data_IF_637944238905
#
_entry.id   IF_637944238905
#
_cell.length_a   1.000
_cell.length_b   1.000
_cell.length_c   1.000
_cell.angle_alpha   90.00
_cell.angle_beta   90.00
_cell.angle_gamma   90.00
#
_symmetry.space_group_name_H-M   'P 1'
#
loop_
_entity.id
_entity.type
_entity.pdbx_description
1 polymer ?
#
# COMPACT_ATOMS: atom_id res chain seq x y z
N UNK A 1 54.74 -44.23 21.05
CA UNK A 1 55.78 -43.56 21.42
C UNK A 1 55.65 -42.16 20.51
N UNK A 2 55.18 -41.06 21.09
CA UNK A 2 54.46 -40.30 22.76
C UNK A 2 56.23 -39.50 22.76
N UNK A 3 56.50 -37.98 23.09
CA UNK A 3 55.30 -37.19 23.89
C UNK A 3 55.66 -36.15 22.80
N UNK A 4 54.09 -34.90 23.11
CA UNK A 4 54.39 -33.78 23.41
C UNK A 4 55.41 -32.39 22.97
N UNK A 5 54.17 -31.87 22.79
CA UNK A 5 54.06 -30.19 23.92
C UNK A 5 52.93 -29.22 22.97
N UNK A 6 52.37 -28.33 22.75
CA UNK A 6 51.66 -28.20 24.12
C UNK A 6 49.85 -27.31 23.94
N UNK A 7 48.89 -27.57 24.65
CA UNK A 7 47.81 -26.79 24.17
C UNK A 7 47.22 -26.15 25.79
N UNK A 8 46.82 -24.87 25.22
CA UNK A 8 46.33 -23.84 26.50
C UNK A 8 45.19 -22.94 25.84
N UNK A 9 43.89 -23.70 26.27
CA UNK A 9 42.73 -23.23 26.06
C UNK A 9 41.93 -23.78 27.53
N UNK A 10 42.59 -22.92 28.93
CA UNK A 10 41.77 -22.75 29.94
C UNK A 10 41.19 -21.66 30.36
N UNK A 11 39.86 -21.69 30.27
CA UNK A 11 38.60 -21.02 30.96
C UNK A 11 38.95 -19.77 32.33
N UNK A 12 39.10 -18.82 32.01
CA UNK A 12 37.91 -17.79 33.52
C UNK A 12 36.29 -17.81 33.03
N UNK A 13 35.54 -17.91 34.05
CA UNK A 13 34.35 -17.59 34.49
C UNK A 13 34.28 -16.34 34.96
N UNK A 14 33.27 -15.31 34.73
CA UNK A 14 32.59 -14.60 35.61
C UNK A 14 33.46 -13.58 36.30
N UNK A 15 32.79 -12.31 36.05
CA UNK A 15 32.37 -11.43 36.70
C UNK A 15 31.37 -9.81 36.72
N UNK A 16 30.17 -9.53 36.96
CA UNK A 16 29.47 -9.06 37.36
C UNK A 16 30.51 -7.77 37.61
N UNK A 17 30.55 -6.42 36.57
CA UNK A 17 31.18 -5.08 36.65
C UNK A 17 30.01 -4.41 36.17
N UNK A 18 29.62 -3.42 37.29
CA UNK A 18 28.71 -1.97 37.10
C UNK A 18 29.27 -1.34 35.86
N UNK A 19 28.81 -0.67 35.00
CA UNK A 19 28.93 0.31 34.45
C UNK A 19 27.78 1.24 34.99
N UNK A 20 28.84 2.27 35.37
CA UNK A 20 28.48 3.51 35.78
C UNK A 20 27.24 4.70 35.02
N UNK A 21 26.56 5.06 36.06
CA UNK A 21 25.69 6.20 35.01
C UNK A 21 26.84 7.60 34.17
N UNK A 22 27.12 7.28 32.85
CA UNK A 22 27.39 8.28 32.16
C UNK A 22 26.46 8.83 31.67
N UNK A 23 25.94 10.18 31.93
CA UNK A 23 25.26 11.15 31.65
C UNK A 23 24.19 10.48 30.13
N UNK A 24 23.10 11.05 30.48
CA UNK A 24 21.87 11.62 29.67
C UNK A 24 22.18 12.19 28.08
N UNK A 25 23.45 13.06 28.29
CA UNK A 25 23.73 14.50 27.11
C UNK A 25 24.53 13.55 25.68
N UNK A 26 24.60 12.26 25.83
CA UNK A 26 24.81 11.01 24.69
C UNK A 26 24.19 10.87 23.66
N UNK A 27 22.66 10.38 24.62
CA UNK A 27 21.24 10.06 23.92
C UNK A 27 20.90 11.02 22.58
N UNK A 28 20.81 12.48 23.00
CA UNK A 28 20.55 13.64 22.32
C UNK A 28 21.61 13.81 21.44
N UNK A 29 22.65 13.58 21.45
CA UNK A 29 23.44 13.87 20.21
C UNK A 29 23.69 13.29 18.99
N UNK A 30 22.97 11.80 19.46
CA UNK A 30 22.95 10.81 18.20
C UNK A 30 21.20 10.62 17.64
N UNK A 31 20.70 11.04 18.62
CA UNK A 31 19.27 11.46 17.99
C UNK A 31 19.00 12.54 16.74
N UNK A 32 20.09 13.43 16.27
CA UNK A 32 19.69 14.64 15.22
C UNK A 32 20.91 13.70 13.75
N UNK A 33 21.52 12.41 14.48
CA UNK A 33 22.29 12.29 13.53
C UNK A 33 21.50 10.98 12.73
N UNK A 34 20.60 10.36 13.56
CA UNK A 34 19.91 9.20 12.95
C UNK A 34 18.20 9.59 12.39
N UNK A 35 18.01 10.52 12.61
CA UNK A 35 16.86 11.64 12.22
C UNK A 35 17.26 11.96 10.95
N UNK A 36 18.56 12.68 10.69
CA UNK A 36 19.14 13.20 9.57
C UNK A 36 19.17 12.29 8.72
N UNK A 37 19.71 11.13 8.89
CA UNK A 37 20.22 9.73 8.21
C UNK A 37 18.66 9.02 7.25
N UNK A 38 17.35 9.63 8.06
CA UNK A 38 15.91 9.26 7.43
C UNK A 38 15.50 10.13 6.99
N UNK A 39 16.14 11.05 6.35
CA UNK A 39 15.35 12.81 6.23
C UNK A 39 14.61 13.33 6.37
N UNK A 40 13.92 12.96 7.70
CA UNK A 40 12.56 13.70 8.40
C UNK A 40 12.73 14.95 9.00
N UNK A 41 11.59 15.57 8.74
CA UNK A 41 11.36 17.03 9.89
C UNK A 41 11.60 16.32 11.13
N UNK A 42 11.70 17.64 12.21
CA UNK A 42 12.11 17.64 13.14
C UNK A 42 10.71 16.98 13.83
N UNK A 43 10.38 15.18 14.36
CA UNK A 43 9.15 15.52 14.72
C UNK A 43 8.35 16.10 15.98
N UNK A 44 9.53 16.86 17.00
CA UNK A 44 9.07 17.67 17.93
C UNK A 44 8.28 18.98 16.96
N UNK A 45 8.38 19.24 16.32
CA UNK A 45 8.04 20.54 15.45
C UNK A 45 6.32 20.36 14.88
N UNK A 46 6.15 19.02 14.65
CA UNK A 46 4.41 18.28 14.22
C UNK A 46 3.63 19.26 14.95
N UNK A 47 2.68 19.52 14.15
CA UNK A 47 0.97 19.99 15.01
C UNK A 47 0.59 18.97 15.34
N UNK A 48 -0.41 18.64 16.10
CA UNK A 48 -1.29 17.29 16.42
C UNK A 48 -2.05 17.03 15.38
N UNK A 49 -2.55 15.90 14.78
CA UNK A 49 -3.43 15.97 13.92
C UNK A 49 -5.29 15.91 15.03
N UNK A 50 -5.93 16.77 14.47
CA UNK A 50 -7.09 17.09 15.02
C UNK A 50 -7.82 16.05 14.47
N UNK A 51 -8.38 15.39 15.47
CA UNK A 51 -9.17 14.11 15.17
C UNK A 51 -10.22 14.51 16.05
N UNK A 52 -11.73 14.63 14.92
CA UNK A 52 -13.01 14.59 16.05
C UNK A 52 -13.48 14.40 14.90
N UNK A 53 -14.98 13.78 15.58
CA UNK A 53 -16.01 12.62 14.66
C UNK A 53 -16.80 14.14 14.00
N UNK A 54 -16.64 15.56 14.71
CA UNK A 54 -17.34 16.76 14.02
C UNK A 54 -16.88 16.94 12.81
N UNK A 55 -16.03 16.45 12.22
CA UNK A 55 -14.61 16.27 10.91
C UNK A 55 -14.68 15.51 10.08
N UNK A 56 -16.02 14.55 10.42
CA UNK A 56 -16.02 13.06 9.46
C UNK A 56 -16.97 13.45 8.22
N UNK A 57 -16.25 13.58 7.05
CA UNK A 57 -16.69 13.72 5.78
C UNK A 57 -17.77 12.31 5.37
N UNK A 58 -16.69 11.65 5.24
CA UNK A 58 -17.20 10.22 4.44
C UNK A 58 -16.42 9.20 4.77
N UNK A 59 -17.70 8.22 5.30
CA UNK A 59 -16.88 6.82 5.10
C UNK A 59 -17.01 5.81 4.21
N UNK A 60 -16.38 5.06 3.73
CA UNK A 60 -15.64 4.24 2.68
C UNK A 60 -15.52 3.06 3.29
N UNK A 61 -16.27 1.81 2.78
CA UNK A 61 -15.75 0.07 2.97
C UNK A 61 -15.87 -0.07 1.53
N UNK A 62 -14.50 -0.74 1.07
CA UNK A 62 -14.45 -1.21 -0.18
C UNK A 62 -13.53 -3.06 0.04
N UNK A 63 -13.75 -4.13 -1.05
CA UNK A 63 -12.67 -4.98 -0.71
C UNK A 63 -11.97 -5.20 -1.55
N UNK A 64 -10.41 -5.48 -0.95
CA UNK A 64 -9.33 -6.44 -1.74
C UNK A 64 -9.09 -6.90 -2.21
N UNK A 65 -9.70 -7.98 -3.21
CA UNK A 65 -9.67 -9.00 -3.27
C UNK A 65 -8.54 -9.30 -3.61
N UNK A 66 -8.11 -10.70 -3.00
CA UNK A 66 -6.81 -11.39 -3.49
C UNK A 66 -6.96 -13.24 -3.91
N UNK A 67 -6.09 -13.91 -4.47
CA UNK A 67 -6.22 -15.25 -4.43
C UNK A 67 -4.72 -16.04 -3.66
N UNK A 68 -4.95 -17.06 -3.23
CA UNK A 68 -4.04 -17.77 -2.28
C UNK A 68 -2.71 -17.45 -3.25
N UNK A 69 -3.00 -18.56 -4.64
CA UNK A 69 -1.86 -18.59 -5.44
C UNK A 69 -1.22 -17.07 -6.16
N UNK A 70 -1.76 -16.10 -5.26
CA UNK A 70 -0.99 -14.61 -6.10
C UNK A 70 -2.12 -14.04 -7.53
N UNK A 71 -2.02 -13.01 -7.83
CA UNK A 71 -2.55 -12.55 -9.22
C UNK A 71 -3.00 -12.97 -9.96
N UNK A 72 -4.14 -13.03 -10.79
CA UNK A 72 -4.48 -13.91 -12.08
C UNK A 72 -3.64 -12.59 -13.11
N UNK A 73 -2.35 -13.49 -13.67
CA UNK A 73 -1.88 -12.32 -14.90
C UNK A 73 -1.43 -14.14 -15.94
N UNK A 74 -2.61 -14.07 -16.84
CA UNK A 74 -2.44 -15.02 -17.48
C UNK A 74 -3.75 -14.73 -19.11
N UNK A 75 -3.39 -15.35 -20.00
CA UNK A 75 -4.22 -15.16 -21.17
C UNK A 75 -4.83 -16.40 -22.05
N UNK A 76 -6.25 -16.65 -21.71
CA UNK A 76 -6.89 -17.45 -22.62
C UNK A 76 -7.52 -16.75 -24.00
N UNK A 77 -8.12 -17.99 -24.51
CA UNK A 77 -8.38 -17.33 -26.38
C UNK A 77 -10.34 -17.97 -25.82
N UNK A 78 -11.34 -16.87 -26.22
CA UNK A 78 -12.84 -17.25 -26.34
C UNK A 78 -13.09 -16.46 -27.61
N UNK A 79 -13.77 -17.78 -28.26
CA UNK A 79 -14.13 -17.90 -30.11
C UNK A 79 -12.59 -16.95 -30.12
N UNK A 80 -12.85 -15.99 -31.31
CA UNK A 80 -11.43 -15.29 -31.96
C UNK A 80 -10.94 -14.36 -31.63
N UNK A 81 -11.22 -13.88 -29.56
CA UNK A 81 -10.61 -13.20 -28.70
C UNK A 81 -9.42 -13.53 -27.72
N UNK A 82 -8.32 -12.86 -27.71
CA UNK A 82 -7.71 -12.93 -26.80
C UNK A 82 -7.96 -12.08 -25.23
N UNK A 83 -8.67 -12.93 -24.80
CA UNK A 83 -8.73 -12.54 -23.19
C UNK A 83 -7.64 -12.59 -22.10
N UNK A 84 -6.60 -11.33 -21.58
CA UNK A 84 -5.59 -11.45 -20.71
C UNK A 84 -6.46 -11.31 -19.14
N UNK A 85 -6.35 -12.00 -18.49
CA UNK A 85 -6.65 -11.80 -16.89
C UNK A 85 -5.88 -10.98 -15.82
N UNK A 86 -6.06 -10.30 -15.34
CA UNK A 86 -5.19 -8.99 -14.88
C UNK A 86 -6.38 -8.28 -13.48
N UNK A 87 -5.77 -9.36 -12.10
CA UNK A 87 -6.49 -9.06 -10.83
C UNK A 87 -6.40 -10.02 -9.64
N UNK A 88 -6.62 -9.68 -8.49
CA UNK A 88 -6.45 -10.48 -7.35
C UNK A 88 -5.62 -9.87 -6.92
N UNK A 89 -4.84 -8.62 -7.26
CA UNK A 89 -3.45 -8.21 -6.10
C UNK A 89 -3.62 -7.85 -4.64
N UNK A 90 -4.79 -8.03 -3.86
CA UNK A 90 -4.81 -7.83 -2.16
C UNK A 90 -4.52 -5.91 -2.09
N UNK A 91 -4.05 -6.04 -1.06
CA UNK A 91 -3.79 -4.05 -0.76
C UNK A 91 -2.78 -3.61 -1.42
N UNK A 92 -2.19 -4.50 -2.50
CA UNK A 92 -1.13 -3.97 -3.41
C UNK A 92 -1.77 -3.17 -4.51
N UNK A 93 -2.77 -3.10 -4.92
CA UNK A 93 -2.96 -2.86 -6.00
C UNK A 93 -3.09 -1.50 -6.77
N UNK A 94 -2.40 -0.37 -5.91
CA UNK A 94 -1.91 1.32 -6.28
C UNK A 94 -0.42 0.77 -6.49
N UNK A 95 0.30 -0.15 -5.33
CA UNK A 95 1.92 -0.04 -5.68
C UNK A 95 2.27 -0.92 -6.77
N UNK A 96 1.49 -1.86 -7.04
CA UNK A 96 2.03 -2.74 -8.20
C UNK A 96 1.50 -2.62 -9.55
N UNK A 97 0.25 -1.61 -9.32
CA UNK A 97 0.00 -1.12 -10.97
C UNK A 97 0.26 -1.08 -12.24
N UNK A 98 1.55 -0.25 -12.48
CA UNK A 98 2.47 -0.02 -13.38
C UNK A 98 2.97 -1.19 -13.59
N UNK A 99 4.04 -1.61 -12.67
CA UNK A 99 4.45 -3.13 -13.01
C UNK A 99 3.39 -4.29 -13.71
N UNK A 100 2.41 -4.41 -13.13
CA UNK A 100 1.56 -5.25 -13.94
C UNK A 100 0.89 -4.54 -15.03
N UNK A 101 1.05 -3.46 -15.20
CA UNK A 101 0.50 -2.65 -16.99
C UNK A 101 1.76 -2.92 -17.95
N UNK A 102 3.12 -3.33 -17.15
CA UNK A 102 3.80 -3.54 -17.72
C UNK A 102 4.16 -4.92 -18.27
N UNK A 103 3.69 -5.78 -17.71
CA UNK A 103 3.82 -6.94 -18.21
C UNK A 103 2.32 -7.47 -18.73
N UNK A 104 1.19 -6.82 -18.51
CA UNK A 104 0.01 -6.96 -20.09
C UNK A 104 0.94 -6.46 -21.50
N UNK A 105 1.11 -5.55 -21.56
CA UNK A 105 1.96 -4.66 -22.26
C UNK A 105 3.25 -5.68 -23.07
N UNK A 106 3.70 -6.23 -22.52
CA UNK A 106 4.79 -7.79 -23.00
C UNK A 106 3.96 -8.73 -23.21
N UNK A 107 2.55 -8.82 -23.09
CA UNK A 107 1.91 -10.10 -23.67
C UNK A 107 1.27 -9.47 -24.60
N UNK A 108 1.48 -8.41 -25.09
CA UNK A 108 0.21 -7.93 -26.55
C UNK A 108 1.34 -7.86 -27.66
N UNK A 109 2.77 -6.88 -27.16
CA UNK A 109 3.67 -6.71 -27.76
C UNK A 109 4.09 -7.27 -29.05
N UNK A 110 4.08 -8.76 -28.93
CA UNK A 110 4.58 -9.51 -29.99
C UNK A 110 3.67 -9.54 -31.11
N UNK A 111 2.57 -9.16 -30.92
CA UNK A 111 1.58 -9.25 -32.34
C UNK A 111 0.44 -8.09 -31.92
N UNK A 112 0.74 -6.81 -31.85
CA UNK A 112 0.21 -5.94 -31.58
C UNK A 112 -1.42 -5.90 -32.40
N UNK A 113 -2.45 -5.67 -31.58
CA UNK A 113 -3.59 -5.60 -32.20
C UNK A 113 -4.17 -4.26 -32.87
N UNK A 114 -4.84 -4.02 -33.70
CA UNK A 114 -5.28 -3.10 -34.10
C UNK A 114 -6.02 -1.72 -32.89
N UNK A 115 -6.44 -2.76 -32.01
CA UNK A 115 -6.72 -1.52 -30.55
C UNK A 115 -7.66 -3.08 -29.24
N UNK A 116 -7.00 -2.41 -27.91
CA UNK A 116 -7.41 -3.12 -26.90
C UNK A 116 -8.64 -2.44 -26.31
N UNK A 117 -9.23 -3.38 -25.88
CA UNK A 117 -10.04 -3.48 -24.53
C UNK A 117 -9.55 -3.49 -23.23
N UNK A 118 -9.69 -2.34 -22.25
CA UNK A 118 -9.75 -3.32 -20.79
C UNK A 118 -10.76 -2.61 -20.14
N UNK A 119 -11.16 -3.95 -19.72
CA UNK A 119 -12.04 -4.37 -18.79
C UNK A 119 -12.09 -3.90 -17.52
N UNK A 120 -12.45 -2.70 -16.60
CA UNK A 120 -12.51 -2.27 -15.31
C UNK A 120 -11.57 -1.13 -15.49
N UNK A 121 -11.54 0.62 -14.58
CA UNK A 121 -11.17 1.43 -14.61
C UNK A 121 -10.81 1.56 -12.83
N UNK A 122 -10.41 0.80 -12.04
CA UNK A 122 -9.44 0.76 -11.11
C UNK A 122 -8.34 0.87 -11.49
N UNK A 123 -7.42 1.08 -10.20
CA UNK A 123 -5.98 1.25 -10.36
C UNK A 123 -5.10 0.37 -11.40
N UNK A 124 -5.43 -0.64 -11.34
CA UNK A 124 -4.60 -1.91 -12.75
C UNK A 124 -5.16 -1.61 -13.77
N UNK A 125 -6.79 -1.32 -14.27
CA UNK A 125 -7.33 -1.15 -15.62
C UNK A 125 -6.88 0.12 -16.09
N UNK A 126 -6.81 1.29 -15.22
CA UNK A 126 -6.27 2.76 -15.77
C UNK A 126 -4.65 2.95 -16.02
N UNK A 127 -4.03 2.38 -15.37
CA UNK A 127 -2.74 2.19 -15.41
C UNK A 127 -2.33 1.07 -16.70
N UNK A 128 -3.02 0.06 -17.17
CA UNK A 128 -3.11 -0.86 -17.92
C UNK A 128 -3.18 0.00 -19.00
N UNK A 129 -4.22 0.01 -19.18
CA UNK A 129 -4.99 0.94 -19.93
C UNK A 129 -3.97 2.32 -20.60
N UNK A 130 -3.38 3.33 -19.84
CA UNK A 130 -2.43 4.60 -20.17
C UNK A 130 -0.46 3.61 -20.94
N UNK A 131 -0.41 2.48 -20.13
CA UNK A 131 0.95 2.05 -20.59
C UNK A 131 0.58 1.45 -22.17
N UNK A 132 -0.55 0.93 -22.88
CA UNK A 132 -0.63 0.49 -23.88
C UNK A 132 -1.19 2.00 -24.77
N UNK A 133 -1.09 3.14 -24.39
CA UNK A 133 -1.74 4.52 -25.14
C UNK A 133 0.05 4.22 -25.24
N UNK A 134 1.02 4.74 -24.13
CA UNK A 134 2.32 4.91 -24.14
C UNK A 134 3.27 4.47 -24.63
N UNK A 135 2.65 2.99 -25.30
CA UNK A 135 3.14 1.58 -26.18
C UNK A 135 2.64 2.03 -27.74
N UNK A 136 1.96 3.00 -27.69
CA UNK A 136 1.01 3.59 -29.20
C UNK A 136 0.06 2.16 -29.66
N UNK A 137 -0.22 1.51 -28.80
CA UNK A 137 -1.44 0.95 -28.70
C UNK A 137 -2.94 1.56 -28.50
N UNK A 138 -3.75 1.28 -29.46
CA UNK A 138 -4.74 2.15 -29.40
C UNK A 138 -5.90 1.18 -28.50
N UNK A 139 -6.72 2.11 -27.21
CA UNK A 139 -6.96 1.23 -26.36
C UNK A 139 -8.13 2.07 -25.75
N UNK A 140 -9.48 1.56 -25.54
CA UNK A 140 -10.40 1.56 -24.85
C UNK A 140 -11.00 1.65 -23.60
N UNK A 141 -11.56 1.91 -22.17
CA UNK A 141 -11.56 1.58 -21.33
C UNK A 141 -12.79 1.47 -21.25
N UNK A 142 -13.84 -0.27 -21.04
CA UNK A 142 -15.05 -0.10 -20.83
C UNK A 142 -15.03 -0.61 -19.14
N UNK A 143 -16.06 0.03 -18.48
CA UNK A 143 -16.17 0.08 -16.88
C UNK A 143 -17.59 0.43 -16.59
N UNK A 144 -18.30 -0.06 -15.13
CA UNK A 144 -19.69 0.61 -14.55
C UNK A 144 -18.92 1.59 -14.29
N UNK A 145 -17.45 1.81 -13.41
CA UNK A 145 -17.95 2.86 -12.63
C UNK A 145 -16.26 3.41 -13.32
N UNK A 146 -16.11 4.63 -13.24
CA UNK A 146 -14.88 5.31 -13.66
C UNK A 146 -13.75 5.39 -12.67
N UNK A 147 -12.64 5.94 -12.61
CA UNK A 147 -11.61 5.71 -11.73
C UNK A 147 -11.56 5.98 -10.20
N UNK A 148 -12.49 7.41 -10.54
CA UNK A 148 -12.86 7.85 -8.76
C UNK A 148 -13.73 7.97 -8.40
N UNK A 149 -14.67 6.97 -8.73
CA UNK A 149 -15.56 5.60 -8.81
C UNK A 149 -15.63 4.81 -8.34
N UNK A 150 -14.17 3.95 -8.46
CA UNK A 150 -14.25 2.64 -8.11
C UNK A 150 -13.38 2.44 -6.76
N UNK A 151 -13.41 1.41 -6.31
CA UNK A 151 -12.94 0.36 -5.12
C UNK A 151 -11.58 1.25 -4.82
N UNK A 152 -11.01 1.64 -5.96
CA UNK A 152 -9.91 1.63 -6.15
C UNK A 152 -9.39 3.40 -5.28
N UNK A 153 -10.25 3.79 -5.76
CA UNK A 153 -10.66 5.42 -4.76
C UNK A 153 -10.71 5.13 -3.29
N UNK A 154 -10.95 4.59 -2.62
CA UNK A 154 -11.35 3.76 -1.64
C UNK A 154 -10.09 2.95 -0.43
N UNK A 155 -8.63 3.23 -1.05
CA UNK A 155 -7.43 2.95 -1.04
C UNK A 155 -7.42 3.88 0.18
N UNK A 156 -6.24 3.43 1.16
CA UNK A 156 -5.22 4.35 1.82
C UNK A 156 -4.75 5.19 1.34
N UNK A 157 -3.71 4.98 0.51
CA UNK A 157 -2.95 5.83 -0.58
C UNK A 157 -1.79 5.66 0.17
N UNK A 158 -1.17 4.32 0.31
CA UNK A 158 0.40 4.53 0.94
C UNK A 158 1.01 3.48 0.00
N UNK A 159 2.12 3.20 -0.48
CA UNK A 159 2.96 2.23 -0.74
C UNK A 159 3.17 1.01 0.05
N UNK A 160 2.33 -0.34 -0.39
CA UNK A 160 2.20 -1.47 0.52
C UNK A 160 2.35 -2.37 -0.57
N UNK A 161 3.51 -2.67 -1.23
CA UNK A 161 3.68 -3.78 -2.32
C UNK A 161 3.41 -5.10 -1.73
N UNK A 162 3.80 -5.22 -0.52
CA UNK A 162 3.47 -6.99 -0.09
C UNK A 162 2.05 -6.91 1.04
N UNK A 163 1.25 -6.24 1.07
CA UNK A 163 -0.09 -6.31 1.54
C UNK A 163 -1.04 -7.38 0.96
N UNK A 164 -1.06 -8.31 1.20
CA UNK A 164 -2.08 -9.55 1.41
C UNK A 164 -2.08 -10.22 -0.29
N UNK A 165 -0.71 -10.23 -1.06
CA UNK A 165 -0.41 -10.43 -2.25
C UNK A 165 -0.56 -12.14 -2.80
N UNK A 166 -0.62 -12.60 -1.66
CA UNK A 166 -0.63 -14.25 -2.27
C UNK A 166 -0.46 -14.59 -0.35
N UNK A 167 -0.96 -16.06 -0.26
CA UNK A 167 -0.69 -17.02 0.37
C UNK A 167 0.74 -17.93 0.35
N UNK A 168 1.98 -18.09 1.58
CA UNK A 168 3.06 -19.11 1.72
C UNK A 168 2.36 -20.50 1.35
N UNK A 169 1.25 -20.64 1.83
CA UNK A 169 1.17 -22.67 1.18
C UNK A 169 0.83 -22.27 -0.06
N UNK A 170 0.23 -20.88 -0.93
CA UNK A 170 -1.10 -20.92 -2.15
C UNK A 170 -0.01 -20.67 -3.05
N UNK A 171 1.29 -19.91 -2.87
CA UNK A 171 1.85 -19.28 -3.93
C UNK A 171 2.94 -20.40 -4.86
N UNK A 172 3.26 -20.30 -6.12
CA UNK A 172 4.38 -20.49 -6.50
C UNK A 172 5.82 -20.36 -5.74
N UNK A 173 6.51 -21.09 -5.89
CA UNK A 173 8.09 -21.26 -5.25
C UNK A 173 8.67 -19.84 -6.13
N UNK A 174 8.44 -19.44 -7.02
CA UNK A 174 9.24 -18.06 -7.87
C UNK A 174 8.60 -16.69 -8.19
N UNK A 175 7.07 -17.11 -6.98
CA UNK A 175 5.75 -16.23 -7.21
C UNK A 175 6.51 -14.53 -6.20
N UNK A 176 7.66 -14.64 -5.40
CA UNK A 176 8.27 -13.72 -4.56
C UNK A 176 9.37 -12.69 -5.44
N UNK A 177 10.07 -13.48 -6.21
CA UNK A 177 11.07 -13.00 -7.02
C UNK A 177 10.54 -12.48 -8.09
N UNK A 178 8.99 -12.68 -8.96
CA UNK A 178 7.79 -11.89 -9.51
C UNK A 178 7.44 -10.55 -9.15
N UNK A 179 6.88 -10.67 -8.09
CA UNK A 179 6.67 -9.50 -7.69
C UNK A 179 7.16 -8.66 -7.23
N UNK A 180 8.63 -9.02 -6.70
CA UNK A 180 9.60 -7.98 -6.87
C UNK A 180 10.24 -7.27 -7.90
N UNK A 181 10.43 -8.24 -8.65
CA UNK A 181 10.34 -7.13 -10.33
C UNK A 181 9.45 -6.21 -10.83
N UNK A 182 8.26 -6.69 -10.16
CA UNK A 182 6.71 -5.82 -10.61
C UNK A 182 6.77 -4.98 -9.85
N UNK A 183 7.14 -4.97 -8.77
CA UNK A 183 7.49 -3.77 -7.58
C UNK A 183 8.67 -2.80 -8.33
N UNK A 184 9.53 -3.62 -8.40
CA UNK A 184 10.78 -2.46 -8.42
C UNK A 184 10.29 -1.47 -10.15
N UNK A 185 9.92 -2.21 -10.53
CA UNK A 185 9.31 -1.38 -12.16
C UNK A 185 7.90 -0.56 -11.83
N UNK A 186 7.03 -0.72 -11.25
CA UNK A 186 6.02 -0.13 -10.41
C UNK A 186 6.47 1.01 -9.40
N UNK A 187 7.60 1.04 -8.59
CA UNK A 187 8.18 2.29 -7.89
C UNK A 187 9.01 2.78 -9.06
N UNK A 188 9.70 2.72 -9.78
CA UNK A 188 10.43 3.64 -11.03
C UNK A 188 8.98 4.50 -11.80
N UNK A 189 7.84 4.27 -12.05
CA UNK A 189 6.70 4.74 -12.51
C UNK A 189 5.96 5.93 -11.71
N UNK A 190 5.85 5.17 -10.59
CA UNK A 190 5.61 6.10 -9.50
C UNK A 190 6.38 7.37 -9.03
N UNK A 191 7.99 6.93 -9.21
CA UNK A 191 8.95 8.53 -8.89
C UNK A 191 8.24 9.14 -10.16
N UNK A 192 8.04 9.05 -11.25
CA UNK A 192 8.00 10.12 -12.39
C UNK A 192 6.59 11.35 -11.76
N UNK A 193 5.68 10.13 -10.82
CA UNK A 193 4.78 11.96 -10.63
C UNK A 193 5.67 12.51 -9.06
N UNK A 194 6.77 12.02 -8.48
CA UNK A 194 7.66 13.18 -7.47
C UNK A 194 7.54 14.39 -8.21
N UNK A 195 7.34 15.29 -7.40
CA UNK A 195 7.79 16.56 -7.73
C UNK A 195 6.66 17.33 -8.60
N UNK A 196 5.83 17.35 -9.46
CA UNK A 196 4.70 17.78 -10.31
C UNK A 196 3.69 18.63 -8.96
N UNK A 197 3.36 19.59 -9.59
CA UNK A 197 3.08 21.05 -8.84
C UNK A 197 1.75 20.21 -7.57
N UNK A 198 0.84 19.41 -8.10
CA UNK A 198 -0.15 18.80 -7.43
C UNK A 198 -0.19 17.79 -6.74
N UNK A 199 1.48 17.42 -6.80
CA UNK A 199 1.89 16.16 -5.54
C UNK A 199 1.15 14.74 -5.89
N UNK A 200 0.77 14.35 -6.81
CA UNK A 200 0.05 13.44 -7.13
C UNK A 200 0.95 11.79 -6.45
N UNK A 201 1.88 11.77 -6.57
CA UNK A 201 2.73 10.63 -5.71
C UNK A 201 3.95 11.96 -4.74
N UNK A 202 4.25 11.73 -3.62
CA UNK A 202 4.88 12.49 -2.21
C UNK A 202 5.31 11.26 -1.39
N UNK A 203 6.61 11.96 -1.39
CA UNK A 203 7.03 11.51 0.23
C UNK A 203 6.50 12.00 1.66
N UNK A 204 5.31 11.12 2.39
CA UNK A 204 5.40 11.75 3.82
C UNK A 204 5.80 11.33 5.02
N UNK A 205 6.16 12.17 6.20
CA UNK A 205 6.73 11.42 7.32
C UNK A 205 5.72 10.62 7.78
N UNK A 206 6.06 9.16 8.28
CA UNK A 206 5.36 7.78 8.77
C UNK A 206 5.63 8.04 10.24
N UNK A 207 4.97 7.49 10.80
CA UNK A 207 5.35 7.39 12.60
C UNK A 207 4.65 6.10 12.61
N UNK A 208 5.40 4.76 13.59
CA UNK A 208 4.99 3.63 14.04
C UNK A 208 5.31 3.53 15.41
N UNK A 209 4.15 4.11 16.47
CA UNK A 209 4.22 4.06 18.15
C UNK A 209 3.78 3.25 18.89
N UNK A 210 4.90 2.55 19.28
CA UNK A 210 4.51 1.40 19.97
C UNK A 210 3.46 1.12 20.56
N UNK A 211 2.47 -0.38 20.56
CA UNK A 211 1.16 -0.17 21.75
C UNK A 211 1.69 -1.83 22.00
N UNK A 212 1.27 -2.84 23.18
CA UNK A 212 1.16 -3.74 23.90
C UNK A 212 0.43 -4.50 22.76
N UNK A 213 -0.87 -4.22 21.98
CA UNK A 213 -1.67 -4.30 20.94
C UNK A 213 -0.98 -4.49 19.94
N UNK A 214 0.33 -3.88 19.39
CA UNK A 214 0.61 -3.87 18.42
C UNK A 214 1.03 -4.83 17.99
N UNK A 215 1.06 -5.74 17.09
CA UNK A 215 1.95 -6.67 16.21
C UNK A 215 3.52 -6.34 16.09
N UNK A 216 4.10 -6.91 16.69
CA UNK A 216 5.96 -6.63 15.99
C UNK A 216 6.00 -6.18 14.58
N UNK A 217 6.49 -5.59 14.52
CA UNK A 217 7.23 -5.27 12.97
C UNK A 217 7.33 -6.55 11.91
N UNK A 218 8.20 -7.27 12.61
CA UNK A 218 9.12 -8.53 12.38
C UNK A 218 8.47 -9.83 12.64
N UNK A 219 7.15 -10.40 12.95
CA UNK A 219 6.98 -11.49 13.31
C UNK A 219 6.57 -11.69 11.66
N UNK A 220 6.81 -13.06 11.36
CA UNK A 220 5.97 -13.74 10.31
C UNK A 220 4.24 -12.99 9.50
N UNK A 221 4.26 -12.81 8.30
CA UNK A 221 3.40 -11.82 8.02
C UNK A 221 2.04 -13.32 8.19
N UNK A 222 1.80 -13.95 9.19
CA UNK A 222 0.73 -15.24 9.35
C UNK A 222 0.94 -16.04 7.81
N UNK A 223 0.23 -16.57 7.43
CA UNK A 223 0.00 -17.11 6.20
C UNK A 223 -0.18 -16.52 4.84
N UNK A 224 0.17 -15.29 5.14
CA UNK A 224 0.78 -14.21 3.79
C UNK A 224 2.31 -14.17 3.41
N UNK A 225 2.23 -14.42 2.03
CA UNK A 225 3.70 -14.24 1.57
C UNK A 225 4.17 -12.73 1.76
N UNK A 226 5.34 -12.68 2.67
CA UNK A 226 6.36 -11.34 3.03
C UNK A 226 7.21 -11.28 1.58
N UNK A 227 7.65 -10.04 1.56
CA UNK A 227 8.72 -9.54 0.34
C UNK A 227 9.37 -8.55 0.56
N UNK A 228 8.69 -8.07 1.83
CA UNK A 228 9.87 -6.72 2.79
C UNK A 228 10.91 -6.64 2.30
N UNK A 229 11.88 -7.94 2.68
CA UNK A 229 13.47 -7.78 2.70
C UNK A 229 14.11 -7.85 1.26
N UNK A 230 13.23 -8.50 0.34
CA UNK A 230 13.78 -8.24 -1.46
C UNK A 230 13.71 -6.87 -1.78
N UNK A 231 12.41 -6.07 -0.82
CA UNK A 231 12.09 -4.38 -1.59
C UNK A 231 12.95 -3.76 -0.25
N UNK A 232 13.68 -3.89 0.63
CA UNK A 232 14.94 -2.93 0.58
C UNK A 232 15.63 -2.16 -0.43
N UNK A 233 16.04 -1.03 0.40
CA UNK A 233 16.70 0.12 -0.89
C UNK A 233 15.83 0.76 -1.60
N UNK A 234 14.44 0.24 -1.99
CA UNK A 234 13.56 1.16 -2.79
C UNK A 234 13.01 2.36 -1.67
N UNK A 235 12.33 2.33 -0.44
CA UNK A 235 12.09 3.47 0.19
C UNK A 235 13.44 3.51 0.88
N UNK A 236 13.27 4.89 1.45
CA UNK A 236 13.95 5.83 2.95
C UNK A 236 13.94 4.52 3.96
N UNK A 237 15.14 4.35 4.54
CA UNK A 237 14.88 3.65 5.78
C UNK A 237 14.34 4.06 7.01
N UNK A 238 13.73 3.63 7.79
CA UNK A 238 12.48 3.78 9.42
C UNK A 238 14.06 4.03 10.40
N UNK A 239 13.95 4.85 10.80
CA UNK A 239 14.62 4.68 11.76
C UNK A 239 13.93 5.00 13.28
N UNK A 240 15.04 4.15 14.53
CA UNK A 240 14.31 4.15 15.73
C UNK A 240 14.35 5.98 16.25
N UNK A 241 13.56 6.59 16.64
CA UNK A 241 13.59 7.98 17.57
C UNK A 241 13.33 7.85 18.43
N UNK A 242 14.69 8.19 19.61
CA UNK A 242 14.57 8.02 20.86
C UNK A 242 13.55 8.80 21.59
N UNK A 243 13.03 8.35 23.23
CA UNK A 243 12.22 8.95 23.67
C UNK A 243 12.56 10.68 24.30
N UNK A 244 11.80 11.16 23.86
CA UNK A 244 12.23 12.96 24.09
C UNK A 244 12.22 13.67 23.05
N UNK A 245 12.68 12.33 21.69
CA UNK A 245 12.83 13.14 20.56
C UNK A 245 11.64 13.37 19.61
N UNK A 246 10.64 12.98 20.13
CA UNK A 246 9.25 12.91 19.16
C UNK A 246 7.89 13.39 20.37
N UNK A 247 6.72 13.96 19.81
CA UNK A 247 6.04 14.81 21.05
C UNK A 247 5.04 13.69 21.15
N UNK A 248 4.54 12.33 20.55
CA UNK A 248 3.93 11.40 21.05
C UNK A 248 3.73 11.28 22.30
N UNK A 249 2.65 10.57 23.50
CA UNK A 249 2.63 10.43 24.33
C UNK A 249 3.18 8.98 25.28
N UNK A 250 4.26 8.74 24.72
CA UNK A 250 5.16 7.20 25.29
C UNK A 250 6.42 7.52 25.45
N UNK A 251 6.93 6.81 26.54
CA UNK A 251 8.48 7.07 26.61
C UNK A 251 9.26 5.82 26.23
N UNK A 252 8.88 5.01 24.92
CA UNK A 252 9.76 4.08 24.31
C UNK A 252 9.50 4.96 22.74
N UNK A 253 10.79 4.29 22.21
CA UNK A 253 11.12 4.99 21.00
C UNK A 253 10.31 4.67 19.96
N UNK A 254 9.85 5.59 19.08
CA UNK A 254 8.82 5.75 17.94
C UNK A 254 9.92 5.30 16.52
N UNK A 255 9.36 4.41 16.03
CA UNK A 255 9.72 4.53 14.62
C UNK A 255 9.32 5.38 13.75
N UNK A 256 10.37 5.68 13.12
CA UNK A 256 9.84 7.15 11.96
C UNK A 256 10.55 7.09 10.67
N UNK A 257 10.03 7.29 9.45
CA UNK A 257 10.67 7.58 8.25
C UNK A 257 9.84 8.10 7.34
N UNK A 258 10.03 8.43 5.81
CA UNK A 258 9.50 8.76 5.03
C UNK A 258 9.32 7.83 3.94
N UNK A 259 8.00 7.65 4.01
CA UNK A 259 6.55 6.76 3.31
C UNK A 259 6.09 7.26 1.96
N UNK A 260 6.10 6.71 0.47
CA UNK A 260 5.23 7.14 -0.56
C UNK A 260 4.23 7.04 -0.20
N UNK A 261 3.25 8.19 -0.49
CA UNK A 261 2.17 8.23 -0.68
C UNK A 261 1.18 8.86 -1.55
N UNK A 262 0.21 8.20 -2.06
CA UNK A 262 -0.53 8.33 -3.05
C UNK A 262 -1.39 9.13 -2.55
N UNK A 263 -1.75 10.80 -3.01
CA UNK A 263 -2.50 11.40 -3.26
C UNK A 263 -3.80 10.34 -4.34
N UNK A 264 -4.60 9.45 -4.05
CA UNK A 264 -5.31 8.87 -4.98
C UNK A 264 -6.29 9.12 -6.06
N UNK A 265 -7.20 10.66 -5.19
CA UNK A 265 -7.79 11.57 -6.14
C UNK A 265 -7.42 12.16 -7.41
N UNK A 266 -6.30 12.98 -7.09
CA UNK A 266 -5.34 13.99 -7.93
C UNK A 266 -4.18 12.79 -9.06
N UNK A 267 -3.83 11.90 -8.04
CA UNK A 267 -2.91 10.75 -9.01
C UNK A 267 -4.29 9.96 -9.99
N UNK A 268 -5.18 9.65 -9.54
CA UNK A 268 -5.96 8.73 -10.99
C UNK A 268 -6.86 10.14 -11.62
N UNK A 269 -6.67 11.32 -11.43
CA UNK A 269 -6.91 12.12 -12.32
C UNK A 269 -5.78 12.50 -13.27
N UNK A 270 -4.99 12.35 -12.68
CA UNK A 270 -3.51 12.69 -13.60
C UNK A 270 -3.18 11.29 -14.84
N UNK A 271 -3.32 10.03 -14.20
CA UNK A 271 -2.80 9.19 -14.87
C UNK A 271 -4.69 9.13 -16.09
N UNK A 272 -5.79 9.70 -15.71
CA UNK A 272 -6.54 9.56 -16.75
C UNK A 272 -6.71 10.89 -17.67
N UNK A 273 -6.24 11.69 -17.24
CA UNK A 273 -5.77 13.01 -18.53
C UNK A 273 -4.56 12.37 -18.93
N UNK A 274 -3.90 11.42 -18.71
CA UNK A 274 -2.18 11.38 -19.41
C UNK A 274 -2.94 10.33 -20.90
N UNK A 275 -4.19 9.83 -20.38
CA UNK A 275 -4.57 8.38 -21.13
C UNK A 275 -5.84 9.10 -22.18
N UNK A 276 -6.43 10.12 -21.89
CA UNK A 276 -7.35 10.70 -22.71
C UNK A 276 -6.51 11.73 -23.81
N UNK A 277 -5.79 12.95 -23.03
CA UNK A 277 -4.87 13.14 -24.07
C UNK A 277 -3.92 12.28 -25.41
N UNK A 278 -3.63 11.35 -24.98
CA UNK A 278 -2.99 10.41 -25.65
C UNK A 278 -4.05 9.99 -26.52
N UNK A 279 -5.67 10.19 -26.87
CA UNK A 279 -6.25 9.57 -27.78
C UNK A 279 -7.37 7.99 -27.13
N UNK A 280 -6.62 8.07 -25.21
CA UNK A 280 -7.65 6.76 -25.18
C UNK A 280 -9.07 7.18 -25.08
N UNK A 281 -9.76 6.18 -25.03
CA UNK A 281 -11.25 6.50 -24.69
C UNK A 281 -11.93 5.56 -23.60
N UNK A 282 -12.49 6.14 -23.15
CA UNK A 282 -13.46 5.81 -21.90
C UNK A 282 -15.03 5.45 -21.99
N UNK A 283 -15.94 4.09 -21.95
CA UNK A 283 -16.83 3.73 -21.98
C UNK A 283 -17.62 3.57 -20.61
N UNK A 284 -18.84 3.86 -20.33
CA UNK A 284 -19.25 3.33 -19.14
C UNK A 284 -20.20 2.21 -19.65
N UNK A 285 -19.67 0.77 -18.87
CA UNK A 285 -20.72 -0.33 -19.39
C UNK A 285 -20.74 -1.49 -18.49
N UNK A 286 -21.39 -2.15 -18.29
CA UNK A 286 -21.52 -3.34 -17.27
C UNK A 286 -21.84 -4.87 -17.98
N UNK A 287 -20.75 -5.87 -17.84
CA UNK A 287 -21.42 -7.34 -18.26
C UNK A 287 -21.35 -7.81 -17.14
N UNK A 288 -22.47 -9.36 -17.71
CA UNK A 288 -22.56 -10.18 -16.72
C UNK A 288 -22.34 -11.53 -17.33
N UNK A 289 -21.64 -11.55 -18.14
CA UNK A 289 -21.25 -12.60 -18.64
C UNK A 289 -19.86 -12.55 -19.56
N UNK A 290 -18.81 -13.81 -19.91
CA UNK A 290 -17.94 -13.24 -20.95
C UNK A 290 -18.09 -13.41 -22.51
N UNK A 291 -19.30 -13.84 -22.75
CA UNK A 291 -20.26 -13.81 -23.62
C UNK A 291 -19.97 -12.27 -24.47
N UNK A 292 -20.86 -11.41 -23.47
CA UNK A 292 -20.66 -9.75 -23.98
C UNK A 292 -19.65 -9.02 -23.88
N UNK A 293 -18.80 -9.61 -23.01
CA UNK A 293 -16.99 -9.06 -22.78
C UNK A 293 -16.36 -9.51 -24.75
N UNK A 294 -17.39 -10.43 -25.09
CA UNK A 294 -16.49 -11.24 -26.26
C UNK A 294 -17.38 -10.57 -27.42
N UNK A 295 -18.26 -9.75 -26.95
CA UNK A 295 -18.81 -9.10 -28.36
C UNK A 295 -18.44 -7.86 -28.79
N UNK A 296 -17.39 -7.51 -27.36
CA UNK A 296 -16.44 -6.53 -27.66
C UNK A 296 -15.92 -6.38 -29.45
N UNK A 297 -15.49 -4.66 -30.01
CA UNK A 297 -15.15 -4.96 -31.68
C UNK A 297 -13.89 -5.31 -30.91
N UNK A 298 -12.98 -5.20 -30.31
CA UNK A 298 -11.54 -6.05 -29.85
C UNK A 298 -11.37 -7.07 -29.93
N UNK A 299 -10.20 -7.42 -30.78
CA UNK A 299 -9.66 -8.88 -30.64
C UNK A 299 -8.76 -9.54 -29.59
N UNK A 300 -7.90 -7.98 -28.97
CA UNK A 300 -7.52 -8.39 -27.75
C UNK A 300 -8.43 -7.83 -26.25
N UNK A 301 -8.20 -8.28 -25.11
CA UNK A 301 -9.24 -7.68 -24.11
C UNK A 301 -8.48 -8.01 -22.78
N UNK A 302 -8.46 -6.72 -22.03
CA UNK A 302 -7.30 -6.83 -20.87
C UNK A 302 -8.68 -6.87 -19.67
N UNK A 303 -9.02 -8.09 -19.04
CA UNK A 303 -9.87 -8.25 -17.70
C UNK A 303 -8.85 -7.42 -16.40
N UNK A 304 -9.95 -6.52 -16.23
CA UNK A 304 -9.03 -5.73 -14.98
C UNK A 304 -9.81 -5.42 -13.94
N UNK A 305 -11.08 -6.47 -13.64
CA UNK A 305 -12.67 -6.12 -12.89
C UNK A 305 -12.32 -6.80 -11.42
N UNK A 306 -11.58 -6.85 -11.17
CA UNK A 306 -10.91 -7.00 -9.82
C UNK A 306 -11.64 -8.15 -8.66
N UNK A 307 -12.61 -7.68 -8.11
CA UNK A 307 -13.31 -8.60 -7.56
C UNK A 307 -15.19 -8.96 -8.16
N UNK A 308 -15.41 -8.32 -8.86
CA UNK A 308 -15.73 -8.64 -10.46
C UNK A 308 -15.79 -9.94 -11.48
N UNK A 309 -14.46 -10.20 -11.21
CA UNK A 309 -14.12 -11.53 -11.77
C UNK A 309 -14.35 -12.66 -11.12
N UNK A 310 -14.68 -12.79 -10.21
CA UNK A 310 -15.87 -13.43 -8.97
C UNK A 310 -17.10 -14.27 -10.12
N UNK A 311 -17.70 -13.40 -10.48
CA UNK A 311 -18.89 -13.80 -10.91
C UNK A 311 -19.04 -13.45 -12.31
N UNK A 312 -18.35 -12.15 -12.79
CA UNK A 312 -18.05 -12.58 -14.55
C UNK A 312 -17.42 -13.60 -15.07
N UNK A 313 -16.10 -13.98 -14.49
CA UNK A 313 -15.82 -15.77 -14.91
C UNK A 313 -15.35 -16.32 -14.05
N UNK A 314 -16.53 -16.68 -12.81
CA UNK A 314 -16.23 -17.75 -11.89
C UNK A 314 -14.99 -18.23 -11.58
N UNK A 315 -14.16 -17.26 -11.58
CA UNK A 315 -13.18 -17.51 -10.50
C UNK A 315 -13.77 -17.44 -8.88
N UNK A 316 -13.82 -18.25 -8.60
CA UNK A 316 -14.12 -18.44 -6.93
C UNK A 316 -12.89 -18.80 -5.93
N UNK A 317 -11.99 -18.98 -7.01
CA UNK A 317 -10.21 -18.24 -5.89
C UNK A 317 -10.12 -16.88 -5.39
N UNK A 318 -10.91 -16.13 -5.78
CA UNK A 318 -11.30 -14.81 -5.42
C UNK A 318 -11.67 -14.51 -4.22
N UNK A 319 -10.50 -13.99 -2.50
CA UNK A 319 -11.22 -13.99 -1.45
C UNK A 319 -11.57 -12.26 -1.45
N UNK A 320 -12.57 -11.83 -1.36
CA UNK A 320 -13.03 -10.55 -0.38
C UNK A 320 -12.19 -10.92 0.42
N UNK A 321 -11.35 -8.87 0.80
CA UNK A 321 -10.92 -8.53 2.08
C UNK A 321 -11.58 -7.21 2.21
N UNK A 322 -12.65 -7.34 3.32
CA UNK A 322 -13.01 -5.52 3.62
C UNK A 322 -12.12 -4.97 4.02
N UNK A 323 -11.67 -3.91 3.92
CA UNK A 323 -11.64 -2.62 5.05
C UNK A 323 -11.77 -1.12 4.67
N UNK A 324 -12.60 -1.00 5.70
CA UNK A 324 -12.50 0.82 6.14
C UNK A 324 -11.55 1.97 6.02
N UNK A 325 -12.26 3.11 5.50
CA UNK A 325 -11.25 4.05 5.63
C UNK A 325 -12.57 5.38 6.39
N UNK A 326 -12.09 5.75 7.41
CA UNK A 326 -12.95 6.72 7.33
C UNK A 326 -12.21 8.14 7.10
N UNK A 327 -13.19 9.20 6.41
CA UNK A 327 -12.19 10.63 5.96
C UNK A 327 -12.45 11.83 6.65
N UNK A 328 -12.09 12.75 7.48
CA UNK A 328 -11.86 13.74 7.68
C UNK A 328 -11.22 15.14 6.91
N UNK A 329 -12.12 16.04 7.21
CA UNK A 329 -11.73 17.62 6.62
C UNK A 329 -10.21 17.13 6.62
N UNK A 330 -10.03 18.15 5.68
CA UNK A 330 -8.16 18.40 5.08
C UNK A 330 -7.61 19.32 6.09
N UNK A 331 -5.77 18.56 6.33
CA UNK A 331 -5.10 19.34 7.26
C UNK A 331 -3.89 19.56 7.21
N UNK A 332 -3.89 20.70 5.93
CA UNK A 332 -2.81 20.73 4.81
C UNK A 332 -1.27 20.95 5.23
N UNK A 333 -1.45 21.71 6.53
CA UNK A 333 -0.25 21.82 7.32
C UNK A 333 0.36 20.79 8.37
N UNK A 334 -0.42 19.38 8.16
CA UNK A 334 -0.21 18.27 9.14
C UNK A 334 -0.32 17.28 7.89
N UNK A 335 0.29 17.14 7.10
CA UNK A 335 0.89 16.18 6.36
C UNK A 335 1.85 15.19 6.97
N UNK A 336 1.59 14.22 7.66
CA UNK A 336 2.04 12.85 8.31
C UNK A 336 0.84 11.90 8.68
N UNK A 337 1.53 10.36 8.53
CA UNK A 337 0.38 9.98 9.66
C UNK A 337 1.14 9.05 10.81
N UNK A 338 0.45 8.59 11.56
CA UNK A 338 0.70 7.46 12.44
C UNK A 338 -0.11 6.18 12.96
N UNK A 339 0.66 5.27 12.64
CA UNK A 339 0.22 4.50 13.55
C UNK A 339 -0.04 3.69 14.69
N UNK A 340 -0.79 3.23 15.56
CA UNK A 340 -1.32 2.72 16.70
C UNK A 340 -2.29 2.61 17.23
N UNK A 341 -2.00 1.19 17.47
CA UNK A 341 -3.21 0.41 18.83
C UNK A 341 -3.95 -0.01 17.26
N UNK A 342 -3.29 -0.47 16.16
CA UNK A 342 -3.91 -1.20 14.82
C UNK A 342 -4.52 -0.19 14.26
N UNK A 343 -4.02 1.47 14.46
CA UNK A 343 -5.35 2.20 13.78
C UNK A 343 -4.04 2.88 13.16
N UNK A 344 -4.34 3.48 11.64
CA UNK A 344 -3.69 4.50 11.16
C UNK A 344 -4.55 5.70 10.94
N UNK A 345 -3.80 6.91 11.86
CA UNK A 345 -4.45 8.31 11.08
C UNK A 345 -3.26 8.83 9.86
N UNK A 346 -3.84 8.62 8.88
CA UNK A 346 -2.88 9.67 7.85
C UNK A 346 -3.42 10.57 7.35
N UNK A 347 -2.80 11.99 7.20
CA UNK A 347 -3.38 13.18 6.65
C UNK A 347 -3.00 13.37 5.29
N UNK A 348 -3.78 13.47 4.57
CA UNK A 348 -3.60 13.60 3.10
C UNK A 348 -3.59 14.96 2.61
N UNK A 349 -3.45 15.38 1.59
CA UNK A 349 -3.88 16.60 0.45
C UNK A 349 -5.30 16.11 0.70
N UNK A 350 -6.13 15.40 0.13
CA UNK A 350 -7.63 15.73 -0.17
C UNK A 350 -8.24 14.90 1.07
N UNK A 351 -7.90 14.95 2.08
CA UNK A 351 -8.05 14.11 3.19
C UNK A 351 -7.54 13.82 4.40
N UNK A 352 -8.03 13.93 6.03
CA UNK A 352 -7.33 13.36 6.64
C UNK A 352 -7.82 11.25 6.69
N UNK A 353 -7.19 10.42 7.03
CA UNK A 353 -7.53 9.59 6.67
C UNK A 353 -7.41 8.55 8.06
N UNK A 354 -8.57 8.11 9.08
CA UNK A 354 -8.73 6.95 9.84
C UNK A 354 -9.23 5.45 9.49
N UNK A 355 -8.20 4.60 9.31
CA UNK A 355 -8.01 3.32 9.19
C UNK A 355 -8.21 2.11 10.39
N UNK A 356 -8.95 1.33 10.60
CA UNK A 356 -8.21 0.33 11.67
C UNK A 356 -8.05 -1.25 10.33
N UNK A 357 -7.01 -1.37 10.97
CA UNK A 357 -6.00 -2.60 10.30
C UNK A 357 -6.77 -3.75 10.63
N UNK A 358 -7.20 -3.93 12.10
CA UNK A 358 -7.51 -4.98 12.46
C UNK A 358 -6.18 -5.37 13.99
N UNK A 359 -6.64 -6.72 14.27
CA UNK A 359 -5.49 -7.24 14.99
C UNK A 359 -4.69 -8.54 14.71
N UNK A 360 -5.04 -8.43 13.77
CA UNK A 360 -4.75 -9.30 12.52
C UNK A 360 -4.65 -9.45 11.47
N UNK A 361 -3.44 -9.86 10.25
CA UNK A 361 -3.79 -10.13 8.57
C UNK A 361 -4.91 -10.67 8.00
N UNK A 362 -5.93 -11.33 9.24
CA UNK A 362 -7.24 -12.38 8.56
C UNK A 362 -8.30 -11.02 8.46
N UNK A 363 -7.77 -9.83 9.60
CA UNK A 363 -9.41 -8.96 9.54
C UNK A 363 -9.68 -8.51 8.01
N UNK A 364 -10.94 -8.76 8.42
CA UNK A 364 -11.97 -8.21 7.12
C UNK A 364 -11.80 -9.57 5.96
N UNK A 365 -11.19 -10.47 6.18
CA UNK A 365 -10.98 -11.73 5.15
C UNK A 365 -12.22 -12.34 4.72
N UNK A 366 -12.75 -12.80 3.56
CA UNK A 366 -14.44 -13.43 3.69
C UNK A 366 -15.34 -12.42 3.76
N UNK A 367 -15.04 -11.03 3.89
CA UNK A 367 -16.19 -10.06 4.18
C UNK A 367 -15.79 -9.50 2.74
N UNK A 368 -17.41 -9.67 1.83
CA UNK A 368 -17.80 -8.73 0.93
C UNK A 368 -18.65 -7.65 0.88
N UNK A 369 -19.50 -7.76 2.47
CA UNK A 369 -20.19 -6.34 2.57
C UNK A 369 -19.23 -5.02 2.41
N UNK A 370 -19.39 -4.15 1.53
CA UNK A 370 -18.98 -3.01 1.84
C UNK A 370 -19.78 -2.13 2.31
N UNK A 371 -20.75 -2.02 3.17
CA UNK A 371 -21.63 -1.30 3.76
C UNK A 371 -20.69 -0.25 5.23
N UNK A 372 -20.68 1.06 4.58
CA UNK A 372 -20.25 1.61 6.29
C UNK A 372 -20.43 0.95 7.59
N UNK A 373 -19.60 1.17 8.32
CA UNK A 373 -19.42 0.89 9.37
C UNK A 373 -19.13 2.08 9.92
N UNK A 374 -20.15 3.10 10.85
CA UNK A 374 -19.80 4.28 11.83
C UNK A 374 -19.17 3.78 13.29
N UNK A 375 -19.57 2.98 13.73
CA UNK A 375 -18.86 2.16 14.99
C UNK A 375 -17.17 1.80 15.28
N UNK A 376 -17.22 0.87 14.00
CA UNK A 376 -16.09 1.16 13.68
C UNK A 376 -14.90 2.09 13.27
N UNK A 377 -15.76 3.08 12.82
CA UNK A 377 -14.90 4.58 12.71
C UNK A 377 -14.85 4.99 14.42
N UNK A 378 -15.72 5.05 15.21
CA UNK A 378 -15.39 5.91 16.45
C UNK A 378 -15.10 5.03 17.36
N UNK A 379 -14.87 3.54 16.98
CA UNK A 379 -13.82 2.78 18.19
C UNK A 379 -12.08 3.46 17.47
N UNK A 380 -12.15 3.37 16.30
CA UNK A 380 -10.37 3.56 15.58
C UNK A 380 -9.86 5.07 15.99
N UNK A 381 -11.22 6.14 16.19
CA UNK A 381 -11.00 7.81 16.15
C UNK A 381 -10.66 7.60 17.70
N UNK A 382 -11.56 6.74 18.44
CA UNK A 382 -11.06 6.89 19.76
C UNK A 382 -9.76 6.11 20.63
N UNK A 383 -9.10 5.28 19.48
CA UNK A 383 -7.61 4.20 19.86
C UNK A 383 -6.91 5.36 19.71
N UNK A 384 -6.62 6.11 18.55
CA UNK A 384 -5.86 6.63 18.28
C UNK A 384 -5.73 7.84 18.67
N UNK A 385 -6.81 8.62 18.91
CA UNK A 385 -6.65 10.39 19.31
C UNK A 385 -6.09 10.72 20.73
N UNK A 386 -6.07 10.01 21.58
CA UNK A 386 -4.36 10.49 22.74
C UNK A 386 -3.25 10.26 22.17
N UNK A 387 -2.93 9.75 20.77
CA UNK A 387 -2.04 10.12 20.21
C UNK A 387 -2.05 11.52 20.09
N UNK A 388 -2.76 12.28 20.10
CA UNK A 388 -2.54 13.85 19.68
C UNK A 388 -2.69 14.78 20.59
N UNK A 389 -2.86 14.51 22.16
CA UNK A 389 -3.37 15.22 23.15
C UNK A 389 -1.98 16.07 23.91
N UNK A 390 -0.74 16.27 23.24
CA UNK A 390 0.72 16.37 23.76
C UNK A 390 1.15 17.72 23.42
N UNK A 391 -0.19 18.86 22.99
CA UNK A 391 -0.06 20.42 22.88
C UNK A 391 -1.18 21.06 23.84
N UNK A 392 -2.30 20.45 24.14
CA UNK A 392 -3.05 20.52 25.15
C UNK A 392 -2.60 20.56 26.49
N UNK A 393 -1.59 19.40 26.43
CA UNK A 393 -0.65 20.10 27.72
C UNK A 393 0.51 21.09 27.92
N UNK A 394 0.25 22.01 27.51
CA UNK A 394 0.95 23.25 27.97
C UNK A 394 1.26 24.12 29.43
N UNK A 395 2.31 24.01 29.78
CA UNK A 395 2.36 24.01 31.18
C UNK A 395 1.81 25.48 31.72
N UNK A 396 1.05 25.84 32.42
CA UNK A 396 0.82 26.56 33.38
C UNK A 396 1.54 27.87 33.49
#
# INVERSE_FOLDING_TARGET
MNFAKLNRRTVITGTLGMLTLASSRAALAAAPQTMAAAGLPDPRLLKPLLLSEAMLTRIVASVRPFRKAGPRLESETINDKKIIHCYGHGGCGWSLSWGYADQVTQLIRGSPPASVAVVGAGAIGLTTATALRRAGIPTTIYARELPLESRSAGATGTWSADSRIATVTGSAPDLARKIEDIARASYRHHQQYLGLADYPVEFTPRFFVPSPQDRPHNEASGDFLSISDRLEGMTPPMAAIPAGAHPFPTNAPVLGGLSMSFNLSEYAHRIMEDFLLMGGSMRRAEFHSPAEVAALPETVIVNCTGYGARDLWKDESLIPVRGQIARLATQSDRLYGVVHNSVMALSRRDGLIIQYAGSDENFGMGIADESPDRGEFLMALNRIRPMFDWKTQSPA
#
